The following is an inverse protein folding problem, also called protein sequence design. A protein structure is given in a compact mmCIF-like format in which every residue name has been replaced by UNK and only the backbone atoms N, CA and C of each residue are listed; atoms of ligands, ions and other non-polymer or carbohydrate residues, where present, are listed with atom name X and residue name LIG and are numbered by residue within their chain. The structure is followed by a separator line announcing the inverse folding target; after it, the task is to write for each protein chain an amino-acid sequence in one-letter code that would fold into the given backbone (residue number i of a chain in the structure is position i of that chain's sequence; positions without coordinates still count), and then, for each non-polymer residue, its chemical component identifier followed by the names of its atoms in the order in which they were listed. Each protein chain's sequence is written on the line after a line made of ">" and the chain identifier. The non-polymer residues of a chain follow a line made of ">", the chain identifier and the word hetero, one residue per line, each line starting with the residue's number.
data_IF_152566773021
#
_entry.id   IF_152566773021
#
_cell.length_a   1.000
_cell.length_b   1.000
_cell.length_c   1.000
_cell.angle_alpha   90.00
_cell.angle_beta   90.00
_cell.angle_gamma   90.00
#
_symmetry.space_group_name_H-M   'P 1'
#
loop_
_entity.id
_entity.type
_entity.pdbx_description
1 polymer ?
#
# COMPACT_ATOMS: atom_id res chain seq x y z
N UNK A 1 -88.45 -9.88 -11.79
CA UNK A 1 -87.15 -9.64 -12.38
C UNK A 1 -86.13 -9.45 -11.21
N UNK A 2 -85.29 -11.03 -11.12
CA UNK A 2 -84.23 -10.89 -10.24
C UNK A 2 -82.94 -10.27 -10.72
N UNK A 3 -82.39 -9.39 -10.43
CA UNK A 3 -81.17 -8.95 -10.97
C UNK A 3 -80.33 -10.10 -10.23
N UNK A 4 -79.22 -10.36 -11.07
CA UNK A 4 -78.11 -11.21 -10.71
C UNK A 4 -76.70 -10.34 -10.99
N UNK A 5 -76.48 -9.78 -9.85
CA UNK A 5 -74.83 -8.94 -9.31
C UNK A 5 -73.95 -9.89 -9.34
N UNK A 6 -73.10 -9.64 -10.55
CA UNK A 6 -71.73 -10.64 -10.50
C UNK A 6 -70.70 -10.35 -9.66
N UNK A 7 -70.55 -10.90 -8.89
CA UNK A 7 -69.46 -10.32 -7.94
C UNK A 7 -68.24 -11.54 -8.24
N UNK A 8 -67.23 -10.24 -9.02
CA UNK A 8 -65.77 -10.49 -9.58
C UNK A 8 -64.83 -11.03 -8.34
N UNK A 9 -64.11 -11.63 -8.98
CA UNK A 9 -63.28 -12.25 -7.92
C UNK A 9 -62.15 -11.19 -7.92
N UNK A 10 -61.48 -10.37 -6.97
CA UNK A 10 -60.61 -9.79 -6.74
C UNK A 10 -58.99 -10.64 -6.58
N UNK A 11 -58.72 -11.25 -7.67
CA UNK A 11 -57.43 -11.80 -7.20
C UNK A 11 -56.22 -10.91 -7.24
N UNK A 12 -56.14 -11.08 -5.86
CA UNK A 12 -54.69 -10.76 -5.01
C UNK A 12 -53.48 -10.90 -5.38
N UNK A 13 -52.95 -10.47 -6.74
CA UNK A 13 -51.40 -10.85 -6.81
C UNK A 13 -50.72 -10.57 -5.97
N UNK A 14 -50.20 -11.68 -4.97
CA UNK A 14 -48.60 -11.42 -4.44
C UNK A 14 -47.87 -10.89 -4.70
N UNK A 15 -47.17 -10.26 -4.70
CA UNK A 15 -46.17 -9.28 -5.64
C UNK A 15 -45.14 -9.72 -3.97
N UNK A 16 -44.43 -11.03 -4.45
CA UNK A 16 -43.11 -11.51 -3.61
C UNK A 16 -42.27 -11.15 -4.59
N UNK A 17 -41.80 -9.82 -3.42
CA UNK A 17 -40.28 -8.81 -3.48
C UNK A 17 -39.04 -9.77 -2.66
N UNK A 18 -38.28 -10.65 -4.05
CA UNK A 18 -37.47 -11.10 -3.86
C UNK A 18 -36.08 -10.17 -4.21
N UNK A 19 -35.74 -10.18 -2.25
CA UNK A 19 -34.73 -9.43 -1.97
C UNK A 19 -33.58 -9.87 -3.10
N UNK A 20 -32.78 -9.88 -3.75
CA UNK A 20 -31.43 -10.23 -4.61
C UNK A 20 -30.93 -9.38 -3.62
N UNK A 21 -29.89 -10.40 -2.91
CA UNK A 21 -29.18 -10.07 -2.02
C UNK A 21 -27.72 -9.95 -2.86
N UNK A 22 -27.84 -8.86 -3.79
CA UNK A 22 -26.48 -8.33 -4.46
C UNK A 22 -24.80 -8.35 -3.62
N UNK A 23 -24.57 -9.73 -3.87
CA UNK A 23 -22.97 -9.56 -3.65
C UNK A 23 -22.14 -8.55 -3.76
N UNK A 24 -21.69 -7.42 -2.87
CA UNK A 24 -21.28 -6.23 -3.06
C UNK A 24 -19.53 -6.87 -3.29
N UNK A 25 -19.09 -6.70 -4.54
CA UNK A 25 -17.98 -6.66 -4.91
C UNK A 25 -17.15 -6.48 -3.91
N UNK A 26 -15.98 -6.97 -3.25
CA UNK A 26 -14.64 -7.05 -2.75
C UNK A 26 -14.01 -5.64 -2.70
N UNK A 27 -14.62 -4.83 -4.19
CA UNK A 27 -13.08 -3.91 -3.73
C UNK A 27 -13.63 -2.64 -2.87
N UNK A 28 -14.29 -3.24 -1.74
CA UNK A 28 -14.26 -2.05 -0.60
C UNK A 28 -13.14 -1.69 0.21
N UNK A 29 -12.75 -3.26 0.55
CA UNK A 29 -11.18 -3.56 1.50
C UNK A 29 -10.64 -2.11 0.71
N UNK A 30 -9.81 -2.47 -0.71
CA UNK A 30 -8.63 -1.57 -0.72
C UNK A 30 -8.87 -0.14 -0.89
N UNK A 31 -10.23 0.08 -0.64
CA UNK A 31 -10.38 1.66 -0.81
C UNK A 31 -10.54 2.09 0.67
N UNK A 32 -10.83 1.54 1.54
CA UNK A 32 -10.64 1.54 3.00
C UNK A 32 -9.65 1.71 3.61
N UNK A 33 -8.67 0.76 3.34
CA UNK A 33 -7.22 0.47 3.20
C UNK A 33 -6.26 1.63 3.12
N UNK A 34 -6.53 2.43 1.74
CA UNK A 34 -6.25 3.11 1.29
C UNK A 34 -6.45 4.67 1.89
N UNK A 35 -7.54 4.67 2.43
CA UNK A 35 -8.30 5.88 2.99
C UNK A 35 -7.17 5.87 4.81
N UNK A 36 -7.47 5.09 5.30
CA UNK A 36 -6.79 4.89 6.74
C UNK A 36 -5.19 5.46 6.10
N UNK A 37 -4.75 4.40 5.14
CA UNK A 37 -2.92 5.02 5.24
C UNK A 37 -2.97 6.67 4.78
N UNK A 38 -3.97 7.45 3.88
CA UNK A 38 -4.08 8.32 4.00
C UNK A 38 -4.59 9.29 4.90
N UNK A 39 -5.12 8.67 5.99
CA UNK A 39 -5.34 9.52 6.86
C UNK A 39 -4.31 9.40 8.07
N UNK A 40 -3.49 8.66 7.84
CA UNK A 40 -1.89 8.67 8.75
C UNK A 40 -1.41 9.74 8.24
N UNK A 41 -1.48 10.22 6.49
CA UNK A 41 -0.38 11.07 6.12
C UNK A 41 1.01 9.92 5.53
N UNK A 42 0.45 8.41 5.35
CA UNK A 42 1.65 7.80 4.74
C UNK A 42 1.56 7.96 3.01
N UNK A 43 2.88 7.75 2.91
CA UNK A 43 2.96 7.43 1.10
C UNK A 43 2.16 6.49 0.88
N UNK A 44 1.81 6.22 -0.19
CA UNK A 44 1.17 4.72 -0.67
C UNK A 44 1.67 4.80 -1.52
N UNK A 45 3.08 3.27 -2.05
CA UNK A 45 3.48 2.64 -2.72
C UNK A 45 3.74 3.23 -3.82
N UNK A 46 2.12 3.29 -4.70
CA UNK A 46 1.76 3.22 -6.07
C UNK A 46 2.00 4.91 -6.26
N UNK A 47 2.07 5.96 -5.61
CA UNK A 47 2.26 7.26 -5.61
C UNK A 47 3.84 7.74 -6.30
N UNK A 48 4.69 6.56 -5.99
CA UNK A 48 6.00 7.08 -6.16
C UNK A 48 5.78 6.76 -7.55
N UNK A 49 7.26 7.66 -8.44
CA UNK A 49 7.53 7.01 -9.16
C UNK A 49 8.25 5.65 -10.05
N UNK A 50 8.13 5.24 -11.22
CA UNK A 50 8.83 3.99 -11.47
C UNK A 50 9.87 3.81 -10.77
N UNK A 51 11.40 4.95 -11.40
CA UNK A 51 11.98 4.83 -10.91
C UNK A 51 12.59 4.56 -9.29
N UNK A 52 11.82 5.60 -8.60
CA UNK A 52 11.85 5.00 -6.70
C UNK A 52 11.00 4.21 -6.40
N UNK A 53 10.33 3.46 -7.48
CA UNK A 53 9.93 2.33 -6.88
C UNK A 53 10.64 1.17 -6.85
N UNK A 54 11.61 1.00 -8.48
CA UNK A 54 12.73 0.10 -8.63
C UNK A 54 13.87 0.50 -7.38
N UNK A 55 14.31 1.64 -7.01
CA UNK A 55 15.25 1.81 -6.25
C UNK A 55 14.92 1.15 -5.23
N UNK A 56 13.49 1.27 -4.23
CA UNK A 56 13.00 0.72 -2.99
C UNK A 56 12.16 -0.59 -3.19
N UNK A 57 12.63 -1.01 -4.45
CA UNK A 57 11.84 -2.31 -4.28
C UNK A 57 11.97 -3.33 -3.37
N UNK A 58 13.35 -3.71 -2.68
CA UNK A 58 13.05 -4.40 -1.35
C UNK A 58 12.37 -3.87 -0.39
N UNK A 59 12.02 -2.83 -0.27
CA UNK A 59 11.24 -2.43 0.96
C UNK A 59 9.68 -2.15 0.42
N UNK A 60 9.45 -2.95 -0.55
CA UNK A 60 7.88 -2.76 -1.15
C UNK A 60 7.07 -3.58 -0.05
N UNK A 61 7.41 -4.76 0.45
CA UNK A 61 6.65 -5.58 1.51
C UNK A 61 6.15 -4.75 2.76
N UNK A 62 7.14 -3.96 3.31
CA UNK A 62 7.17 -3.47 4.48
C UNK A 62 6.44 -2.04 4.28
N UNK A 63 6.68 -1.92 3.26
CA UNK A 63 6.48 -0.52 2.85
C UNK A 63 5.37 0.54 3.93
N UNK A 64 4.25 -0.36 3.65
CA UNK A 64 2.67 0.13 4.90
C UNK A 64 3.00 0.07 6.04
N UNK A 65 4.07 -0.72 6.29
CA UNK A 65 4.54 -0.81 7.77
C UNK A 65 5.04 -0.11 8.56
N UNK A 66 5.68 1.13 7.41
CA UNK A 66 6.66 2.10 7.92
C UNK A 66 5.82 3.60 8.30
N UNK A 67 6.14 4.06 8.79
CA UNK A 67 5.57 6.19 9.88
C UNK A 67 5.61 6.46 8.47
N UNK A 68 5.20 7.48 8.50
CA UNK A 68 5.75 8.66 7.45
C UNK A 68 6.88 9.30 7.44
N UNK A 69 7.40 9.47 8.26
CA UNK A 69 8.86 9.77 8.90
C UNK A 69 9.85 9.10 7.59
N UNK A 70 9.19 8.10 8.01
CA UNK A 70 10.76 6.59 7.60
C UNK A 70 10.23 6.52 5.87
N UNK A 71 9.14 6.58 5.32
CA UNK A 71 8.63 6.15 4.13
C UNK A 71 9.05 8.35 3.82
N UNK A 72 8.82 8.95 4.01
CA UNK A 72 9.73 9.95 3.27
C UNK A 72 11.27 10.25 3.56
N UNK A 73 12.20 9.49 4.82
CA UNK A 73 13.31 9.50 4.53
C UNK A 73 13.94 8.54 3.39
N UNK A 74 13.30 7.51 3.65
CA UNK A 74 13.65 6.67 2.35
C UNK A 74 13.37 7.14 0.70
N UNK A 75 12.00 7.97 0.69
CA UNK A 75 12.13 8.60 -1.20
C UNK A 75 12.88 9.81 -1.25
N UNK A 76 13.14 10.68 -0.18
CA UNK A 76 14.46 11.05 0.02
C UNK A 76 16.27 10.86 -0.48
N UNK A 77 16.26 9.39 0.30
CA UNK A 77 17.28 8.71 0.27
C UNK A 77 17.22 7.73 -1.60
N UNK A 78 16.37 7.32 -1.89
CA UNK A 78 15.79 6.86 -3.18
C UNK A 78 16.45 8.09 -4.31
N UNK A 79 15.53 9.31 -4.30
CA UNK A 79 15.92 10.45 -5.20
C UNK A 79 17.21 10.60 -5.26
N UNK A 80 18.23 10.83 -4.31
CA UNK A 80 19.60 11.26 -4.07
C UNK A 80 20.16 10.02 -4.79
N UNK A 81 19.96 8.70 -4.51
CA UNK A 81 20.69 7.98 -4.98
C UNK A 81 20.67 7.94 -6.84
N UNK A 82 18.88 8.12 -7.18
CA UNK A 82 18.64 8.42 -8.69
C UNK A 82 18.91 9.73 -9.35
N UNK A 83 19.84 10.44 -8.19
CA UNK A 83 20.45 11.69 -8.66
C UNK A 83 22.17 11.63 -9.00
N UNK A 84 22.63 10.65 -8.94
CA UNK A 84 23.81 9.90 -9.00
C UNK A 84 24.87 9.33 -10.44
N UNK A 85 25.49 9.73 -11.03
CA UNK A 85 26.33 8.91 -12.08
C UNK A 85 26.58 7.76 -11.93
N UNK A 86 26.33 7.37 -13.06
CA UNK A 86 26.31 5.49 -13.31
C UNK A 86 27.71 4.86 -12.13
N UNK A 87 28.30 5.75 -12.07
CA UNK A 87 29.86 5.20 -12.00
C UNK A 87 29.60 4.92 -10.36
N UNK A 88 29.36 6.25 -9.87
CA UNK A 88 28.79 6.47 -8.28
C UNK A 88 27.72 5.40 -7.75
N UNK A 89 26.51 5.29 -8.54
CA UNK A 89 25.35 4.20 -8.36
C UNK A 89 26.07 2.94 -8.24
N UNK A 90 26.85 2.46 -9.03
CA UNK A 90 27.66 1.42 -9.06
C UNK A 90 28.31 1.16 -7.57
N UNK A 91 29.39 1.93 -7.42
CA UNK A 91 30.17 1.86 -6.04
C UNK A 91 29.46 2.22 -4.97
N UNK A 92 28.45 2.69 -4.81
CA UNK A 92 26.96 2.23 -3.64
C UNK A 92 26.56 0.75 -3.73
N UNK A 93 26.12 0.60 -4.67
CA UNK A 93 26.08 -1.18 -4.93
C UNK A 93 27.37 -1.83 -4.23
N UNK A 94 28.01 -1.60 -4.71
CA UNK A 94 29.29 -3.00 -4.21
C UNK A 94 28.90 -2.16 -2.66
N UNK A 95 29.09 -0.60 -2.32
CA UNK A 95 29.53 -1.21 -1.00
C UNK A 95 28.04 -1.91 0.20
N UNK A 96 26.75 -1.74 -0.46
CA UNK A 96 25.81 -2.54 0.27
C UNK A 96 26.04 -3.90 0.13
N UNK A 97 26.69 -4.51 -1.02
CA UNK A 97 26.51 -6.18 -1.34
C UNK A 97 27.90 -6.24 -0.14
N UNK A 98 28.69 -5.65 0.14
CA UNK A 98 30.07 -5.88 1.00
C UNK A 98 28.92 -5.75 2.43
N UNK A 99 28.45 -4.85 2.50
CA UNK A 99 27.75 -4.77 3.98
C UNK A 99 26.79 -5.92 4.31
N UNK A 100 25.94 -6.16 3.11
CA UNK A 100 25.16 -7.85 3.09
C UNK A 100 26.00 -8.81 3.76
N UNK A 101 27.21 -8.61 3.17
CA UNK A 101 27.77 -10.40 3.66
C UNK A 101 28.40 -10.19 4.78
N UNK A 102 28.06 -9.22 5.30
CA UNK A 102 28.78 -8.79 7.10
C UNK A 102 28.53 -10.02 8.00
N UNK A 103 28.75 -10.32 8.93
CA UNK A 103 28.16 -11.08 10.54
C UNK A 103 27.14 -9.86 11.06
N UNK A 104 26.21 -10.05 11.33
CA UNK A 104 25.42 -9.00 12.26
C UNK A 104 26.21 -8.66 13.75
N UNK A 105 27.38 -9.34 13.82
CA UNK A 105 28.25 -8.60 15.25
C UNK A 105 29.07 -7.40 14.16
N UNK A 106 29.33 -7.53 13.34
CA UNK A 106 30.15 -6.63 12.22
C UNK A 106 29.45 -5.26 11.98
N UNK A 107 28.18 -5.83 11.76
CA UNK A 107 26.97 -4.99 10.68
C UNK A 107 26.49 -3.93 11.63
N UNK A 108 26.59 -4.26 13.20
CA UNK A 108 26.60 -3.71 14.53
C UNK A 108 27.64 -2.41 14.76
N UNK A 109 28.71 -3.25 14.85
CA UNK A 109 30.09 -2.62 15.35
C UNK A 109 29.85 -1.11 14.42
N UNK A 110 30.07 -1.86 13.04
CA UNK A 110 29.92 -0.55 12.36
C UNK A 110 28.97 0.80 11.69
N UNK A 111 27.79 0.73 12.63
CA UNK A 111 26.40 1.14 12.62
C UNK A 111 26.95 2.19 14.35
N UNK A 112 27.51 1.39 15.02
CA UNK A 112 28.18 2.06 16.70
C UNK A 112 29.33 2.96 15.84
N UNK A 113 30.09 2.95 15.10
CA UNK A 113 31.24 3.11 14.91
C UNK A 113 30.45 4.80 13.79
N UNK A 114 29.82 4.48 12.96
CA UNK A 114 29.32 6.07 12.37
C UNK A 114 28.46 6.15 13.19
N UNK A 115 27.57 6.23 14.16
CA UNK A 115 27.12 6.91 15.20
C UNK A 115 28.05 7.56 15.99
N UNK A 116 29.08 7.07 16.70
CA UNK A 116 30.47 8.07 16.82
C UNK A 116 30.84 9.45 16.18
N UNK A 117 31.07 8.84 14.95
CA UNK A 117 31.65 9.60 13.77
C UNK A 117 30.61 10.75 13.46
N UNK A 118 29.43 11.06 13.86
CA UNK A 118 28.44 11.91 13.63
C UNK A 118 27.81 12.71 14.67
N UNK A 119 28.47 12.33 15.55
CA UNK A 119 28.22 13.36 16.85
C UNK A 119 28.81 14.41 17.24
#
# INVERSE_FOLDING_TARGET
>A
MIMRTHLKPLTSTLFTLTLSLSSLPAYADVDAHRLYLAARGDIPWQSLNPEEQRALQRHRGNWDDYDHEHQQDMRRGAQRYLELPPDKRREVEQQRRKYEQLSPQERQRLRKEYQRQNR
#
